data_IF_168885929914
#
_entry.id   IF_168885929914
#
_cell.length_a   1.000
_cell.length_b   1.000
_cell.length_c   1.000
_cell.angle_alpha   90.00
_cell.angle_beta   90.00
_cell.angle_gamma   90.00
#
_symmetry.space_group_name_H-M   'P 1'
#
loop_
_entity.id
_entity.type
_entity.pdbx_description
1 polymer ?
#
# COMPACT_ATOMS: atom_id res chain seq x y z
N UNK A 1 -15.52 -2.12 -13.22
CA UNK A 1 -15.00 -2.91 -12.66
C UNK A 1 -13.27 -2.82 -12.46
N UNK A 2 -13.46 -2.67 -11.03
CA UNK A 2 -12.39 -2.22 -10.19
C UNK A 2 -11.05 -2.74 -10.39
N UNK A 3 -10.05 -2.43 -11.57
CA UNK A 3 -8.72 -3.52 -11.67
C UNK A 3 -8.09 -4.40 -10.24
N UNK A 4 -7.80 -5.40 -10.58
CA UNK A 4 -7.20 -6.52 -9.01
C UNK A 4 -5.84 -5.53 -8.59
N UNK A 5 -5.32 -4.79 -9.09
CA UNK A 5 -4.08 -4.39 -8.81
C UNK A 5 -4.92 -3.25 -7.54
N UNK A 6 -5.62 -2.02 -7.81
CA UNK A 6 -6.50 -1.45 -7.15
C UNK A 6 -6.60 -2.05 -5.86
N UNK A 7 -7.20 -3.03 -5.58
CA UNK A 7 -7.66 -3.82 -4.92
C UNK A 7 -7.21 -4.42 -4.01
N UNK A 8 -5.59 -4.83 -4.28
CA UNK A 8 -4.57 -5.21 -3.57
C UNK A 8 -3.45 -3.95 -2.48
N UNK A 9 -3.28 -2.81 -3.59
CA UNK A 9 -3.31 -1.76 -2.49
C UNK A 9 -4.14 -1.26 -1.55
N UNK A 10 -4.92 -1.47 -1.61
CA UNK A 10 -6.10 -0.72 -0.22
C UNK A 10 -6.32 -2.09 0.51
N UNK A 11 -6.34 -3.24 0.67
CA UNK A 11 -5.60 -4.76 0.77
C UNK A 11 -5.11 -4.78 1.82
N UNK A 12 -3.77 -4.59 1.81
CA UNK A 12 -2.54 -4.52 2.56
C UNK A 12 -2.59 -3.81 3.43
N UNK A 13 -2.31 -2.26 3.53
CA UNK A 13 -2.56 -1.42 4.79
C UNK A 13 -3.71 -2.37 5.31
N UNK A 14 -5.19 -2.46 5.35
CA UNK A 14 -6.27 -3.04 5.84
C UNK A 14 -5.71 -4.73 6.83
N UNK A 15 -4.96 -5.08 5.99
CA UNK A 15 -4.55 -6.39 6.85
C UNK A 15 -3.62 -6.17 7.42
N UNK A 16 -2.36 -5.10 7.35
CA UNK A 16 -1.55 -4.80 8.17
C UNK A 16 -2.07 -4.15 9.53
N UNK A 17 -3.16 -3.50 9.40
CA UNK A 17 -3.53 -3.16 10.41
C UNK A 17 -4.49 -3.56 11.48
N UNK A 18 -4.96 -5.15 10.87
CA UNK A 18 -5.32 -6.54 11.73
C UNK A 18 -4.78 -7.21 12.29
N UNK A 19 -3.46 -7.57 11.54
CA UNK A 19 -2.17 -8.37 11.84
C UNK A 19 -1.97 -7.96 12.65
N UNK A 20 -1.09 -6.75 12.98
CA UNK A 20 0.29 -6.19 13.99
C UNK A 20 -0.83 -6.47 15.35
N UNK A 21 -1.48 -5.63 15.50
CA UNK A 21 -2.32 -5.50 16.66
C UNK A 21 -2.83 -7.45 17.63
N UNK A 22 -3.13 -7.94 16.41
CA UNK A 22 -3.94 -9.75 16.89
C UNK A 22 -2.10 -10.09 17.45
N UNK A 23 -1.09 -9.84 16.59
CA UNK A 23 0.22 -10.48 17.20
C UNK A 23 0.73 -9.93 18.14
N UNK A 24 0.46 -8.62 18.26
CA UNK A 24 1.01 -8.06 19.62
C UNK A 24 0.02 -8.81 20.79
N UNK A 25 -1.22 -8.55 20.28
CA UNK A 25 -2.09 -9.48 21.75
C UNK A 25 -1.60 -10.65 21.81
N UNK A 26 -1.54 -11.42 20.78
CA UNK A 26 -0.95 -13.23 21.52
C UNK A 26 0.25 -12.67 22.09
N UNK A 27 1.27 -12.03 21.84
CA UNK A 27 2.55 -11.89 22.51
C UNK A 27 2.67 -11.89 23.77
N UNK A 28 1.86 -10.50 24.34
CA UNK A 28 1.74 -10.33 25.30
C UNK A 28 0.74 -11.00 26.50
N UNK A 29 -0.03 -11.66 26.04
CA UNK A 29 -1.04 -12.89 26.87
C UNK A 29 0.07 -13.70 27.37
N UNK A 30 0.83 -13.91 26.36
CA UNK A 30 1.34 -15.87 26.28
C UNK A 30 2.80 -14.83 27.63
N UNK A 31 3.16 -13.88 27.30
CA UNK A 31 4.36 -13.35 28.17
C UNK A 31 3.56 -13.08 29.68
N UNK A 32 2.78 -12.53 29.83
CA UNK A 32 2.18 -12.04 30.88
C UNK A 32 1.69 -13.30 31.57
N UNK A 33 0.52 -14.27 30.93
CA UNK A 33 0.16 -15.35 32.12
C UNK A 33 1.30 -16.65 32.21
N UNK A 34 2.66 -16.36 31.42
CA UNK A 34 4.13 -17.05 32.12
C UNK A 34 4.37 -15.96 33.57
N UNK A 35 4.53 -14.26 33.07
CA UNK A 35 4.89 -13.44 34.32
C UNK A 35 3.67 -14.03 35.50
N UNK A 36 2.99 -14.29 35.60
CA UNK A 36 1.69 -14.48 36.39
C UNK A 36 1.06 -12.72 36.49
N UNK A 37 1.40 -11.93 35.30
CA UNK A 37 0.64 -10.46 35.44
C UNK A 37 -1.00 -10.76 35.03
N UNK A 38 -1.48 -9.83 35.43
CA UNK A 38 -3.01 -9.71 34.93
C UNK A 38 -3.12 -10.08 33.40
N UNK A 39 -2.84 -11.46 32.95
CA UNK A 39 -2.82 -10.86 31.31
C UNK A 39 -3.98 -10.02 30.39
N UNK A 40 -5.52 -10.55 30.82
CA UNK A 40 -6.33 -9.51 30.12
C UNK A 40 -6.16 -8.03 30.22
N UNK A 41 -5.77 -7.43 30.84
CA UNK A 41 -5.51 -5.82 31.14
C UNK A 41 -4.38 -5.48 30.58
N UNK A 42 -3.48 -6.48 30.52
CA UNK A 42 -2.20 -6.11 29.77
C UNK A 42 -1.98 -6.00 28.39
N UNK A 43 -3.40 -7.30 27.63
CA UNK A 43 -3.30 -7.38 26.34
C UNK A 43 -4.12 -6.11 25.72
N UNK A 44 -5.26 -6.04 26.52
CA UNK A 44 -5.80 -5.04 26.19
C UNK A 44 -5.09 -3.79 26.27
N UNK A 45 -4.21 -3.49 27.48
CA UNK A 45 -4.07 -1.70 26.58
C UNK A 45 -2.68 -1.99 26.03
N UNK A 46 -2.14 -3.36 25.27
CA UNK A 46 -1.29 -3.26 24.46
C UNK A 46 -1.89 -3.36 22.86
N UNK A 47 -3.22 -3.66 22.64
CA UNK A 47 -3.88 -3.71 21.46
C UNK A 47 -4.71 -2.24 21.36
N UNK A 48 -4.94 -1.79 22.20
CA UNK A 48 -6.03 -0.84 22.25
C UNK A 48 -5.17 0.45 22.11
N UNK A 49 -4.37 0.71 22.73
CA UNK A 49 -3.52 2.36 22.98
C UNK A 49 -2.65 2.48 21.65
N UNK A 50 -3.13 3.58 21.53
CA UNK A 50 -2.56 4.15 19.89
C UNK A 50 -1.34 4.14 20.05
N UNK A 51 -0.16 4.09 18.38
CA UNK A 51 0.82 4.29 18.12
C UNK A 51 1.58 2.98 19.16
N UNK A 52 1.16 1.90 19.26
CA UNK A 52 2.20 1.23 20.33
C UNK A 52 2.55 1.44 21.68
N UNK A 53 2.01 2.43 22.06
CA UNK A 53 2.11 3.13 22.91
C UNK A 53 2.48 2.15 24.63
N UNK A 54 1.08 1.36 24.45
CA UNK A 54 0.45 0.50 25.62
C UNK A 54 1.59 -1.23 25.25
N UNK A 55 2.18 -1.29 24.05
CA UNK A 55 3.25 -2.10 24.29
C UNK A 55 4.48 -1.89 25.02
N UNK A 56 4.87 -0.75 24.39
CA UNK A 56 6.52 -0.38 24.86
C UNK A 56 6.35 -0.09 26.09
N UNK A 57 4.71 0.44 26.88
CA UNK A 57 4.59 0.49 28.23
C UNK A 57 4.30 -0.78 28.77
N UNK A 58 3.96 -2.11 28.26
CA UNK A 58 4.01 -3.33 29.02
C UNK A 58 5.61 -3.75 28.90
N UNK A 59 5.98 -3.89 27.54
CA UNK A 59 7.73 -4.08 27.83
C UNK A 59 8.51 -3.61 28.95
N UNK A 60 8.33 -2.33 29.20
CA UNK A 60 8.88 -1.59 30.40
C UNK A 60 8.99 -2.19 31.63
N UNK A 61 7.39 -2.18 32.05
CA UNK A 61 6.86 -2.94 33.52
C UNK A 61 7.39 -4.15 33.09
N UNK A 62 7.09 -4.96 32.38
CA UNK A 62 7.48 -6.21 32.22
C UNK A 62 8.52 -6.43 33.08
N UNK A 63 9.64 -5.92 33.00
CA UNK A 63 11.33 -5.78 33.13
C UNK A 63 11.51 -5.99 34.96
N UNK A 64 10.38 -5.98 35.60
CA UNK A 64 10.61 -5.74 37.27
C UNK A 64 9.61 -7.52 37.57
N UNK A 65 9.32 -8.03 37.09
CA UNK A 65 8.28 -9.27 37.32
C UNK A 65 9.59 -10.58 36.21
N UNK A 66 10.01 -11.20 37.49
CA UNK A 66 11.04 -12.41 37.27
C UNK A 66 10.29 -13.71 36.82
N UNK A 67 11.00 -14.22 35.86
CA UNK A 67 10.73 -15.71 34.66
C UNK A 67 11.42 -16.60 35.56
N UNK A 68 11.88 -16.57 36.87
CA UNK A 68 12.76 -17.63 37.45
C UNK A 68 12.25 -19.00 37.79
N UNK A 69 12.46 -20.07 37.71
CA UNK A 69 11.69 -21.38 37.85
C UNK A 69 12.72 -22.04 38.71
N UNK A 70 12.39 -23.08 39.30
CA UNK A 70 13.27 -24.01 40.48
C UNK A 70 13.92 -25.35 39.24
N UNK A 71 14.89 -25.26 39.25
CA UNK A 71 15.54 -26.44 38.08
C UNK A 71 14.80 -28.02 38.09
N UNK A 72 14.95 -28.01 39.83
CA UNK A 72 14.48 -29.09 40.40
C UNK A 72 13.09 -29.75 40.01
N UNK A 73 12.06 -28.88 40.15
CA UNK A 73 10.19 -29.03 40.10
C UNK A 73 9.33 -28.09 39.26
N UNK A 74 10.33 -27.16 38.64
CA UNK A 74 9.61 -25.75 37.17
C UNK A 74 9.01 -25.26 38.36
N UNK A 75 8.73 -25.34 39.87
CA UNK A 75 7.85 -23.69 40.44
C UNK A 75 8.37 -23.04 40.25
N UNK A 76 7.98 -21.81 40.34
CA UNK A 76 8.21 -20.26 40.17
C UNK A 76 8.69 -19.88 41.15
N UNK A 77 9.77 -19.20 40.97
CA UNK A 77 10.97 -18.97 42.13
C UNK A 77 10.83 -17.36 42.31
N UNK A 78 11.51 -16.90 42.83
CA UNK A 78 11.92 -15.41 43.28
C UNK A 78 13.42 -15.40 43.00
N UNK A 79 14.12 -14.02 42.73
CA UNK A 79 15.77 -14.00 43.12
C UNK A 79 15.87 -14.19 45.01
N UNK A 80 14.54 -13.83 45.27
CA UNK A 80 15.38 -13.09 46.91
C UNK A 80 14.85 -14.86 47.53
N UNK A 81 14.42 -15.78 46.96
CA UNK A 81 14.26 -17.77 47.34
C UNK A 81 16.05 -18.09 47.54
N UNK A 82 15.76 -18.51 48.79
CA UNK A 82 17.45 -19.23 49.43
C UNK A 82 16.86 -20.55 48.75
N UNK A 83 15.65 -20.83 49.50
CA UNK A 83 14.96 -22.03 48.93
C UNK A 83 13.86 -22.68 48.47
N UNK A 84 13.72 -23.59 47.52
CA UNK A 84 12.04 -23.74 46.65
C UNK A 84 11.22 -24.38 47.99
N UNK A 85 10.14 -23.41 47.82
CA UNK A 85 9.21 -23.61 48.86
C UNK A 85 8.89 -25.02 48.57
N UNK A 86 8.32 -25.55 47.48
CA UNK A 86 7.64 -26.69 47.02
C UNK A 86 8.54 -27.86 47.52
N UNK A 87 9.54 -27.86 46.91
CA UNK A 87 10.40 -29.50 46.83
C UNK A 87 11.68 -29.33 47.88
N UNK A 88 12.34 -27.97 48.43
CA UNK A 88 13.27 -27.97 49.48
C UNK A 88 14.47 -27.75 48.39
N UNK A 89 14.49 -27.85 46.85
CA UNK A 89 16.09 -27.54 46.26
C UNK A 89 16.38 -26.19 46.75
N UNK A 90 18.14 -26.22 47.37
CA UNK A 90 18.91 -24.56 47.63
C UNK A 90 18.95 -24.11 46.37
N UNK A 91 18.66 -22.63 45.84
CA UNK A 91 18.71 -21.72 45.00
C UNK A 91 19.20 -20.62 45.10
N UNK A 92 19.99 -20.49 46.57
CA UNK A 92 21.22 -19.92 46.48
C UNK A 92 22.02 -20.62 47.41
N UNK A 93 23.28 -20.17 47.69
CA UNK A 93 24.26 -20.35 48.76
C UNK A 93 23.82 -19.25 49.86
N UNK A 94 24.25 -20.38 51.49
CA UNK A 94 24.46 -19.20 52.41
C UNK A 94 25.79 -19.26 52.98
N UNK A 95 25.94 -18.53 54.03
CA UNK A 95 27.30 -18.58 54.48
C UNK A 95 27.44 -19.37 55.44
N UNK A 96 28.57 -20.68 55.51
CA UNK A 96 28.20 -21.67 56.11
C UNK A 96 28.70 -21.21 57.65
N UNK A 97 29.27 -19.78 58.03
CA UNK A 97 29.13 -19.34 59.62
C UNK A 97 27.89 -18.51 60.22
N UNK A 98 26.99 -17.66 59.34
CA UNK A 98 26.00 -16.84 59.49
C UNK A 98 24.74 -17.43 58.83
N UNK A 99 24.50 -18.40 58.21
CA UNK A 99 23.24 -18.71 57.39
C UNK A 99 22.62 -17.45 56.47
N UNK A 100 23.42 -16.26 56.40
CA UNK A 100 23.51 -15.30 55.46
C UNK A 100 23.35 -15.68 54.05
N UNK A 101 22.33 -14.99 52.93
CA UNK A 101 22.49 -15.39 51.37
C UNK A 101 23.48 -14.75 50.78
N UNK A 102 24.00 -15.56 50.15
CA UNK A 102 25.59 -15.04 49.42
C UNK A 102 25.50 -15.47 47.77
N UNK A 103 26.25 -14.59 47.21
CA UNK A 103 26.70 -15.14 45.68
C UNK A 103 27.40 -15.12 45.15
N UNK A 104 27.14 -16.42 44.34
CA UNK A 104 28.79 -16.92 43.72
C UNK A 104 30.08 -16.64 43.52
N UNK A 105 30.13 -15.47 43.15
CA UNK A 105 31.04 -14.57 43.10
C UNK A 105 31.82 -13.77 44.09
N UNK A 106 30.92 -13.79 45.34
CA UNK A 106 31.28 -13.30 46.71
C UNK A 106 32.71 -14.08 47.07
N UNK A 107 33.45 -13.49 48.01
CA UNK A 107 34.51 -14.33 48.70
C UNK A 107 34.31 -14.45 49.52
N UNK A 108 33.92 -13.43 50.26
CA UNK A 108 33.78 -12.65 52.08
C UNK A 108 32.23 -12.74 52.05
N UNK A 109 31.53 -13.41 52.97
CA UNK A 109 30.14 -12.92 53.94
C UNK A 109 30.29 -11.56 54.34
N UNK A 110 29.06 -10.66 53.74
CA UNK A 110 29.20 -9.22 53.99
C UNK A 110 28.35 -9.11 54.97
N UNK A 111 27.73 -10.00 56.12
CA UNK A 111 26.92 -10.20 57.12
C UNK A 111 28.62 -10.17 58.20
N UNK A 112 28.97 -11.36 58.55
CA UNK A 112 29.66 -11.99 59.17
C UNK A 112 31.42 -11.89 59.03
N UNK A 113 31.66 -10.92 57.83
CA UNK A 113 32.74 -11.00 57.08
C UNK A 113 34.30 -12.61 57.20
N UNK A 114 33.15 -13.45 57.11
CA UNK A 114 34.01 -15.04 57.07
C UNK A 114 34.38 -15.15 55.72
N UNK A 115 35.03 -16.07 55.71
CA UNK A 115 36.05 -16.40 53.97
C UNK A 115 34.77 -17.44 53.38
N UNK A 116 34.29 -16.75 52.26
CA UNK A 116 33.38 -18.24 51.39
C UNK A 116 34.30 -19.12 50.62
N UNK A 117 33.85 -20.30 51.17
CA UNK A 117 34.69 -21.44 50.14
C UNK A 117 34.79 -21.21 48.64
N UNK A 118 35.57 -21.22 47.88
CA UNK A 118 35.57 -20.96 46.35
C UNK A 118 35.16 -22.13 45.44
N UNK A 119 35.20 -23.42 46.20
CA UNK A 119 34.36 -24.83 45.35
C UNK A 119 33.11 -25.12 45.18
N UNK A 120 31.97 -23.81 45.21
CA UNK A 120 30.75 -24.31 45.57
C UNK A 120 29.83 -24.02 44.60
N UNK A 121 29.96 -24.95 43.31
CA UNK A 121 29.28 -24.52 42.26
C UNK A 121 28.16 -25.69 42.42
N UNK A 122 27.71 -26.55 43.45
CA UNK A 122 27.19 -27.44 43.25
C UNK A 122 25.76 -26.82 43.58
N UNK A 123 25.24 -25.24 43.87
CA UNK A 123 24.05 -24.91 43.63
C UNK A 123 23.32 -24.70 42.69
N UNK A 124 22.01 -25.46 42.13
CA UNK A 124 21.30 -25.20 41.19
C UNK A 124 20.69 -24.02 41.23
N UNK A 125 21.13 -22.63 40.60
CA UNK A 125 20.74 -21.28 40.55
C UNK A 125 19.34 -21.69 39.61
N UNK A 126 18.38 -20.84 40.31
CA UNK A 126 17.19 -20.41 39.40
C UNK A 126 17.59 -19.97 37.93
N UNK A 127 16.71 -21.44 37.28
CA UNK A 127 16.80 -21.04 35.47
C UNK A 127 16.13 -19.83 35.35
N UNK A 128 16.13 -19.56 34.10
CA UNK A 128 15.43 -18.57 33.42
C UNK A 128 14.99 -19.20 31.72
N UNK A 129 14.04 -19.66 31.73
CA UNK A 129 13.34 -20.22 30.61
C UNK A 129 13.67 -19.91 29.36
N UNK A 130 14.62 -20.10 28.52
CA UNK A 130 15.01 -19.64 27.71
C UNK A 130 13.55 -19.84 26.35
N UNK A 131 12.30 -18.80 26.29
CA UNK A 131 11.89 -18.82 25.47
C UNK A 131 12.11 -18.70 23.80
N UNK A 132 12.41 -19.67 23.19
CA UNK A 132 12.68 -19.59 21.50
C UNK A 132 11.20 -19.02 20.81
N UNK A 133 10.56 -19.27 21.31
CA UNK A 133 8.85 -18.55 20.85
C UNK A 133 9.13 -17.45 20.99
N UNK A 134 9.59 -16.57 22.05
CA UNK A 134 9.34 -15.21 22.14
C UNK A 134 10.42 -13.89 21.26
N UNK A 135 11.37 -14.61 20.65
CA UNK A 135 12.26 -14.06 19.60
C UNK A 135 11.10 -14.64 18.23
N UNK A 136 10.83 -15.45 18.06
CA UNK A 136 10.15 -15.82 16.58
C UNK A 136 9.13 -14.46 16.75
N UNK A 137 8.51 -14.48 17.14
CA UNK A 137 6.64 -13.48 17.49
C UNK A 137 7.28 -12.02 17.60
N UNK A 138 8.53 -11.57 18.21
CA UNK A 138 8.92 -10.36 17.99
C UNK A 138 9.51 -10.13 16.98
N UNK A 139 10.31 -10.89 15.75
CA UNK A 139 10.73 -11.28 14.82
C UNK A 139 9.83 -10.84 13.47
N UNK A 140 8.15 -12.00 13.67
CA UNK A 140 7.58 -11.95 13.26
C UNK A 140 6.63 -10.31 13.24
N UNK A 141 6.62 -9.44 14.45
CA UNK A 141 5.95 -8.30 14.63
C UNK A 141 6.81 -7.48 13.88
N UNK A 142 8.05 -7.76 13.53
CA UNK A 142 9.00 -6.50 12.75
C UNK A 142 9.31 -7.03 11.71
N UNK A 143 9.24 -8.26 11.07
CA UNK A 143 9.56 -8.37 9.74
C UNK A 143 8.33 -8.30 8.74
N UNK A 144 6.82 -8.60 9.38
CA UNK A 144 5.38 -8.69 8.58
C UNK A 144 4.95 -7.04 8.23
N UNK A 145 5.20 -6.44 8.83
CA UNK A 145 5.16 -5.11 8.44
C UNK A 145 6.20 -4.30 7.69
N UNK A 146 7.24 -4.89 7.83
CA UNK A 146 8.68 -4.48 6.55
C UNK A 146 8.29 -4.75 5.43
N UNK A 147 7.95 -6.51 5.35
CA UNK A 147 7.62 -7.44 4.12
C UNK A 147 6.91 -6.80 3.33
N UNK A 148 5.35 -6.33 3.83
CA UNK A 148 4.13 -5.52 3.85
C UNK A 148 4.97 -4.27 2.54
N UNK A 149 5.11 -3.23 3.66
CA UNK A 149 5.71 -1.97 3.22
C UNK A 149 6.66 -2.21 1.64
N UNK A 150 7.39 -3.51 2.04
CA UNK A 150 7.93 -3.45 0.60
C UNK A 150 7.51 -3.65 -0.59
N UNK A 151 6.61 -4.60 -0.36
CA UNK A 151 5.78 -5.14 -1.52
C UNK A 151 4.87 -3.95 -1.98
N UNK A 152 4.56 -3.11 -1.36
CA UNK A 152 3.51 -1.73 -1.25
C UNK A 152 4.37 -0.99 -2.43
N UNK A 153 5.67 -0.83 -1.97
CA UNK A 153 6.62 -0.23 -2.50
C UNK A 153 7.17 -0.48 -4.00
N UNK A 154 7.26 -1.74 -4.14
CA UNK A 154 7.20 -2.83 -5.34
C UNK A 154 6.09 -2.73 -6.41
N UNK A 155 4.99 -2.55 -5.89
CA UNK A 155 3.63 -2.45 -6.29
C UNK A 155 4.20 -1.05 -7.42
N UNK A 156 4.02 0.28 -6.26
CA UNK A 156 4.55 1.41 -6.84
C UNK A 156 5.00 1.29 -8.09
N UNK A 157 6.14 0.76 -7.66
CA UNK A 157 7.09 0.67 -9.06
C UNK A 157 7.23 0.47 -10.50
N UNK A 158 6.18 -0.71 -10.65
CA UNK A 158 5.36 -1.19 -11.74
C UNK A 158 5.01 0.33 -12.63
N UNK A 159 5.75 0.32 -14.05
CA UNK A 159 5.37 1.14 -14.77
C UNK A 159 4.01 1.02 -15.43
N UNK A 160 3.46 2.17 -14.91
CA UNK A 160 1.93 1.97 -15.34
C UNK A 160 2.08 3.20 -17.31
N UNK A 161 1.61 2.18 -17.86
CA UNK A 161 1.86 2.13 -19.32
C UNK A 161 2.23 3.60 -19.80
N UNK A 162 3.20 3.67 -20.48
CA UNK A 162 3.31 5.28 -20.80
C UNK A 162 2.98 5.08 -22.56
N UNK A 163 2.11 5.84 -23.08
CA UNK A 163 1.65 6.38 -24.15
C UNK A 163 2.12 6.94 -24.94
N UNK A 164 2.40 7.53 -25.93
CA UNK A 164 2.38 8.78 -26.97
C UNK A 164 0.91 8.98 -26.79
N UNK A 165 0.60 10.49 -26.79
CA UNK A 165 -0.20 11.45 -27.39
C UNK A 165 -0.13 12.47 -28.40
N UNK A 166 -0.72 12.40 -29.24
CA UNK A 166 -1.01 13.86 -30.06
C UNK A 166 -2.51 14.11 -30.53
N UNK A 167 -2.35 15.65 -30.84
CA UNK A 167 -3.56 16.43 -31.41
C UNK A 167 -3.22 17.42 -31.73
N UNK A 168 -3.99 17.65 -33.53
CA UNK A 168 -3.80 18.61 -34.27
C UNK A 168 -5.30 19.34 -34.46
N UNK A 169 -5.74 20.04 -34.59
CA UNK A 169 -6.78 20.98 -34.90
C UNK A 169 -6.76 21.43 -36.41
N UNK A 170 -7.56 21.08 -36.99
CA UNK A 170 -7.63 21.08 -38.28
C UNK A 170 -8.77 22.17 -38.90
N UNK A 171 -9.41 22.88 -39.40
CA UNK A 171 -10.15 23.73 -40.45
C UNK A 171 -11.16 22.47 -41.42
N UNK A 172 -12.41 22.44 -41.45
CA UNK A 172 -13.16 21.87 -42.09
C UNK A 172 -12.82 21.81 -43.41
N UNK A 173 -12.25 23.04 -44.29
CA UNK A 173 -11.75 23.18 -45.41
C UNK A 173 -10.51 22.32 -45.79
N UNK A 174 -9.35 22.53 -44.61
CA UNK A 174 -8.37 22.16 -44.74
C UNK A 174 -8.45 20.57 -44.64
N UNK A 175 -9.52 19.64 -43.78
CA UNK A 175 -9.32 18.89 -43.55
C UNK A 175 -10.29 17.67 -45.22
N UNK A 176 -10.75 18.69 -45.33
CA UNK A 176 -11.36 18.05 -47.19
C UNK A 176 -10.44 18.34 -47.98
N UNK A 177 -9.41 18.73 -47.62
CA UNK A 177 -8.44 18.84 -48.82
C UNK A 177 -7.19 17.43 -48.60
N UNK A 178 -7.21 17.68 -47.23
CA UNK A 178 -6.14 16.23 -46.84
C UNK A 178 -6.58 14.98 -47.00
N UNK A 179 -7.69 14.77 -46.58
CA UNK A 179 -8.67 13.57 -46.78
C UNK A 179 -9.21 12.80 -47.70
N UNK A 180 -9.10 11.35 -48.04
CA UNK A 180 -9.41 11.12 -49.40
C UNK A 180 -11.09 11.53 -49.35
N UNK A 181 -12.00 11.59 -50.83
CA UNK A 181 -13.02 12.08 -50.67
C UNK A 181 -13.82 11.14 -50.83
N UNK A 182 -13.28 9.69 -50.48
CA UNK A 182 -14.17 8.75 -49.79
C UNK A 182 -14.64 8.83 -48.17
N UNK A 183 -13.21 8.90 -47.33
CA UNK A 183 -13.30 8.93 -46.00
C UNK A 183 -14.12 10.39 -45.83
N UNK A 184 -13.98 11.30 -46.45
CA UNK A 184 -14.61 12.73 -45.77
C UNK A 184 -16.24 12.50 -46.29
N UNK A 185 -16.57 11.70 -47.23
CA UNK A 185 -18.20 11.60 -47.15
C UNK A 185 -18.83 10.77 -45.74
N UNK A 186 -18.04 9.23 -45.88
CA UNK A 186 -18.22 8.65 -44.70
C UNK A 186 -18.23 9.24 -43.23
N UNK A 187 -16.87 10.82 -42.80
CA UNK A 187 -17.11 11.00 -41.54
C UNK A 187 -18.43 11.61 -41.65
N UNK A 188 -18.74 12.33 -42.80
CA UNK A 188 -19.98 14.10 -43.17
C UNK A 188 -20.98 12.72 -42.80
N UNK A 189 -21.40 11.41 -42.75
CA UNK A 189 -22.36 11.09 -43.07
C UNK A 189 -22.84 10.24 -41.32
N UNK A 190 -21.32 9.67 -40.92
CA UNK A 190 -21.53 9.61 -39.41
C UNK A 190 -21.37 10.64 -38.71
N UNK A 191 -20.83 11.87 -38.66
CA UNK A 191 -21.10 13.31 -37.82
C UNK A 191 -22.36 13.65 -37.63
N UNK A 192 -23.26 13.53 -39.15
CA UNK A 192 -24.61 14.06 -39.33
C UNK A 192 -25.25 13.41 -38.30
N UNK A 193 -25.07 12.10 -38.34
CA UNK A 193 -26.19 11.12 -37.69
C UNK A 193 -25.90 11.57 -36.37
N UNK A 194 -24.83 11.68 -35.79
CA UNK A 194 -24.83 12.10 -34.34
C UNK A 194 -25.31 13.00 -33.97
N UNK A 195 -25.07 14.32 -34.72
CA UNK A 195 -25.48 15.86 -34.77
C UNK A 195 -26.58 15.92 -34.83
N UNK A 196 -27.91 15.44 -34.28
CA UNK A 196 -29.21 15.39 -34.07
C UNK A 196 -29.47 17.04 -33.76
N UNK A 197 -30.92 17.15 -33.83
CA UNK A 197 -31.37 18.06 -33.49
C UNK A 197 -31.20 19.32 -31.74
N UNK A 198 -30.54 18.98 -31.07
CA UNK A 198 -29.92 19.20 -30.09
C UNK A 198 -28.53 19.38 -29.86
N UNK A 199 -27.75 19.86 -30.41
CA UNK A 199 -26.12 20.27 -30.94
C UNK A 199 -25.93 21.09 -29.89
N UNK A 200 -26.28 21.66 -28.41
CA UNK A 200 -25.98 22.78 -27.71
C UNK A 200 -24.80 21.70 -26.81
N UNK A 201 -24.00 22.11 -26.11
CA UNK A 201 -23.24 21.19 -25.07
C UNK A 201 -22.48 19.72 -25.36
N UNK A 202 -22.48 19.10 -25.97
CA UNK A 202 -22.39 17.64 -26.58
C UNK A 202 -21.05 17.68 -27.41
N UNK A 203 -20.37 17.30 -27.21
CA UNK A 203 -19.05 16.47 -28.28
C UNK A 203 -19.15 15.60 -28.81
N UNK A 204 -18.83 15.24 -29.79
CA UNK A 204 -18.94 14.02 -30.56
C UNK A 204 -17.49 13.83 -31.35
N UNK A 205 -17.59 12.38 -31.60
CA UNK A 205 -15.94 11.76 -31.12
C UNK A 205 -16.07 10.66 -32.64
N UNK A 206 -15.54 10.48 -33.31
CA UNK A 206 -15.16 9.44 -33.95
C UNK A 206 -13.95 8.82 -33.97
N UNK A 207 -14.23 7.15 -33.40
CA UNK A 207 -13.10 6.09 -33.03
C UNK A 207 -12.28 5.73 -33.73
N UNK A 208 -11.38 4.73 -34.27
CA UNK A 208 -10.67 4.33 -35.49
C UNK A 208 -9.44 3.52 -34.42
N UNK A 209 -9.78 2.23 -33.83
CA UNK A 209 -8.49 1.37 -33.69
C UNK A 209 -7.69 0.58 -34.83
N UNK A 210 -6.30 0.54 -34.43
CA UNK A 210 -5.21 -0.06 -35.13
C UNK A 210 -4.44 -0.93 -34.26
N UNK A 211 -4.05 -2.07 -34.58
CA UNK A 211 -3.00 -2.53 -33.53
C UNK A 211 -2.26 -2.70 -34.85
N UNK A 212 -0.66 -2.39 -34.21
CA UNK A 212 0.75 -2.49 -34.67
C UNK A 212 1.31 -3.15 -33.81
N UNK A 213 2.28 -4.18 -34.24
CA UNK A 213 3.13 -5.10 -33.50
C UNK A 213 2.75 -5.61 -32.04
N UNK A 214 1.10 -5.68 -32.05
CA UNK A 214 0.72 -5.96 -30.42
C UNK A 214 0.79 -4.58 -29.62
N UNK A 215 0.98 -3.36 -30.25
CA UNK A 215 0.34 -2.54 -29.65
C UNK A 215 -1.14 -1.61 -30.37
N UNK A 216 -2.13 -1.14 -29.50
CA UNK A 216 -3.15 -0.75 -29.23
C UNK A 216 -2.91 0.76 -30.14
N UNK A 217 -3.21 1.40 -31.38
CA UNK A 217 -2.94 2.75 -31.42
C UNK A 217 -4.38 3.33 -31.93
N UNK A 218 -5.15 4.36 -31.13
CA UNK A 218 -6.58 4.93 -31.00
C UNK A 218 -6.40 6.34 -31.44
N UNK A 219 -7.29 6.15 -32.69
CA UNK A 219 -7.12 7.43 -33.76
C UNK A 219 -8.49 7.95 -33.37
N UNK A 220 -9.01 9.45 -32.82
CA UNK A 220 -10.20 9.88 -32.65
C UNK A 220 -10.20 11.35 -33.32
N UNK A 221 -11.62 11.57 -34.10
CA UNK A 221 -11.70 12.53 -34.96
C UNK A 221 -12.90 13.64 -33.48
N UNK A 222 -12.77 14.43 -33.02
CA UNK A 222 -13.87 15.44 -32.18
C UNK A 222 -13.95 16.48 -32.85
N UNK A 223 -15.54 16.92 -33.31
CA UNK A 223 -16.22 17.75 -33.52
C UNK A 223 -16.80 18.15 -32.14
N UNK A 224 -17.20 19.82 -32.40
CA UNK A 224 -16.91 20.17 -31.00
C UNK A 224 -17.99 22.12 -31.06
N UNK A 225 -18.71 21.71 -31.68
CA UNK A 225 -19.51 23.12 -31.81
C UNK A 225 -19.82 24.14 -31.28
N UNK A 226 -19.05 25.50 -31.78
CA UNK A 226 -18.87 26.64 -30.85
C UNK A 226 -17.27 26.73 -30.32
N UNK A 227 -16.66 25.91 -30.73
CA UNK A 227 -15.08 25.72 -29.98
C UNK A 227 -13.75 25.82 -31.27
N UNK A 228 -14.20 26.13 -32.63
CA UNK A 228 -13.25 25.80 -33.05
C UNK A 228 -11.93 27.03 -32.92
N UNK A 229 -10.77 27.51 -34.38
CA UNK A 229 -10.22 27.97 -33.68
C UNK A 229 -9.41 28.81 -32.84
N UNK A 230 -8.60 27.73 -32.50
CA UNK A 230 -8.38 27.57 -30.78
C UNK A 230 -7.16 28.05 -30.94
N UNK A 231 -6.58 29.41 -29.74
CA UNK A 231 -5.56 30.46 -29.55
C UNK A 231 -4.34 29.45 -29.03
N UNK A 232 -5.16 28.85 -27.56
CA UNK A 232 -4.59 27.77 -26.62
C UNK A 232 -5.54 26.68 -26.83
N UNK A 233 -4.53 25.84 -26.69
CA UNK A 233 -5.50 24.42 -26.42
C UNK A 233 -4.42 23.78 -25.22
N UNK A 234 -5.15 23.52 -24.66
CA UNK A 234 -4.19 22.09 -23.05
C UNK A 234 -4.47 20.83 -23.77
N UNK A 235 -3.95 19.98 -24.04
CA UNK A 235 -3.48 18.75 -24.29
C UNK A 235 -2.93 17.78 -23.17
N UNK A 236 -3.49 16.56 -23.04
CA UNK A 236 -2.81 15.60 -22.29
C UNK A 236 -3.15 14.38 -21.91
N UNK A 237 -2.69 13.53 -21.54
CA UNK A 237 -2.88 11.95 -21.93
C UNK A 237 -2.14 11.91 -19.86
N UNK A 238 -2.77 10.97 -19.59
CA UNK A 238 -3.31 10.18 -17.94
C UNK A 238 -3.12 9.14 -18.23
N UNK A 239 -2.12 8.15 -17.40
CA UNK A 239 -2.73 7.04 -17.24
C UNK A 239 -2.81 6.56 -15.58
N UNK A 240 -3.62 5.94 -15.16
CA UNK A 240 -4.07 6.12 -14.11
C UNK A 240 -4.61 4.59 -13.58
N UNK A 241 -5.42 3.75 -12.62
CA UNK A 241 -5.63 2.58 -12.69
C UNK A 241 -7.00 2.40 -12.67
N UNK A 242 -7.78 3.60 -13.41
CA UNK A 242 -8.69 3.26 -13.86
C UNK A 242 -9.00 3.38 -15.41
N UNK A 243 -7.34 3.11 -16.05
CA UNK A 243 -7.62 3.49 -17.62
C UNK A 243 -6.97 4.42 -17.90
N UNK A 244 -6.25 5.18 -19.60
CA UNK A 244 -5.97 5.90 -19.80
C UNK A 244 -7.05 6.79 -20.08
N UNK A 245 -7.13 8.45 -19.87
CA UNK A 245 -7.93 8.86 -19.94
C UNK A 245 -7.06 10.30 -20.87
N UNK A 246 -7.68 11.11 -22.06
CA UNK A 246 -7.03 12.08 -22.69
C UNK A 246 -7.70 13.12 -22.29
N UNK A 247 -7.16 14.34 -21.66
CA UNK A 247 -8.15 15.76 -21.26
C UNK A 247 -7.98 16.79 -22.35
N UNK A 248 -8.40 17.59 -22.47
CA UNK A 248 -8.61 18.17 -23.27
C UNK A 248 -9.07 19.63 -22.87
N UNK A 249 -9.02 20.80 -23.37
CA UNK A 249 -9.22 21.99 -22.75
C UNK A 249 -9.22 22.62 -23.54
N UNK A 250 -10.51 23.43 -24.37
CA UNK A 250 -10.75 24.41 -25.26
C UNK A 250 -11.33 25.61 -24.46
N UNK A 251 -11.50 26.78 -25.39
CA UNK A 251 -12.10 27.79 -25.11
C UNK A 251 -13.07 27.96 -26.38
N UNK A 252 -14.64 28.75 -25.68
CA UNK A 252 -15.56 29.14 -26.59
C UNK A 252 -15.39 30.37 -27.54
N UNK A 253 -15.28 30.04 -28.87
CA UNK A 253 -14.48 30.92 -30.05
C UNK A 253 -15.73 31.43 -30.60
N UNK A 254 -17.08 30.59 -30.63
CA UNK A 254 -18.71 30.41 -31.52
C UNK A 254 -17.63 30.15 -33.00
N UNK A 255 -16.36 29.69 -32.99
CA UNK A 255 -16.31 28.98 -34.50
C UNK A 255 -16.78 27.70 -34.25
N UNK A 256 -17.68 26.68 -35.58
CA UNK A 256 -17.80 25.52 -35.84
C UNK A 256 -16.96 24.65 -37.10
N UNK A 257 -15.73 25.60 -37.25
CA UNK A 257 -15.30 25.65 -38.50
C UNK A 257 -14.26 24.56 -38.22
N UNK A 258 -13.71 24.04 -37.20
CA UNK A 258 -12.80 23.27 -36.92
C UNK A 258 -13.16 21.80 -36.42
N UNK A 259 -12.57 20.50 -36.68
CA UNK A 259 -12.18 19.30 -36.30
C UNK A 259 -10.47 18.66 -35.49
N UNK A 260 -10.92 18.76 -34.00
CA UNK A 260 -9.91 17.91 -33.57
C UNK A 260 -9.68 16.35 -33.70
N UNK A 261 -8.30 16.53 -34.28
CA UNK A 261 -7.71 14.48 -34.74
C UNK A 261 -6.60 14.34 -33.46
N UNK A 262 -6.70 13.36 -32.94
CA UNK A 262 -6.05 12.93 -32.05
C UNK A 262 -5.33 11.39 -32.30
N UNK A 263 -4.19 11.04 -31.62
CA UNK A 263 -4.07 9.84 -31.89
C UNK A 263 -3.23 9.52 -30.68
N UNK A 264 -3.56 8.62 -29.97
CA UNK A 264 -3.15 7.62 -28.71
C UNK A 264 -2.53 6.45 -28.45
N UNK A 265 -1.55 5.88 -28.44
CA UNK A 265 -1.11 4.90 -27.91
C UNK A 265 -1.38 4.31 -26.47
N UNK A 266 -2.34 3.60 -26.13
CA UNK A 266 -2.32 2.98 -24.76
C UNK A 266 -3.00 1.20 -25.15
N UNK A 267 -3.03 0.30 -23.89
CA UNK A 267 -3.38 -0.65 -23.79
C UNK A 267 -4.72 -0.77 -23.90
N UNK A 268 -5.58 -0.06 -23.98
CA UNK A 268 -7.18 -0.21 -23.90
C UNK A 268 -7.77 1.56 -24.53
N UNK A 269 -8.73 1.27 -25.12
CA UNK A 269 -9.18 2.57 -25.56
C UNK A 269 -9.13 3.63 -24.40
N UNK A 270 -8.51 4.39 -25.19
CA UNK A 270 -8.66 5.91 -24.02
C UNK A 270 -10.06 6.77 -23.82
N UNK A 271 -10.21 6.68 -22.40
CA UNK A 271 -11.64 8.12 -22.58
C UNK A 271 -10.83 9.35 -23.07
N UNK A 272 -12.06 9.58 -23.71
CA UNK A 272 -11.76 11.73 -23.91
C UNK A 272 -12.80 12.33 -22.71
N UNK A 273 -11.65 13.15 -21.81
CA UNK A 273 -12.51 14.41 -21.21
C UNK A 273 -12.63 15.66 -21.91
N UNK A 274 -13.39 15.99 -22.09
CA UNK A 274 -13.08 17.21 -22.87
C UNK A 274 -14.05 18.41 -22.47
N UNK A 275 -13.61 19.81 -21.71
CA UNK A 275 -13.94 20.45 -21.47
C UNK A 275 -13.72 21.84 -21.79
N UNK A 276 -14.82 22.30 -21.95
CA UNK A 276 -14.66 23.84 -22.83
C UNK A 276 -15.11 25.25 -21.39
N UNK A 277 -14.52 26.16 -21.59
CA UNK A 277 -14.81 27.28 -20.91
C UNK A 277 -14.33 26.77 -19.38
N UNK A 278 -13.95 25.68 -18.92
CA UNK A 278 -13.94 25.15 -17.08
C UNK A 278 -15.13 24.12 -17.51
N UNK A 279 -15.73 24.01 -18.60
CA UNK A 279 -17.11 23.12 -18.21
C UNK A 279 -16.69 21.38 -18.78
N UNK A 280 -16.53 20.81 -18.04
CA UNK A 280 -17.04 19.09 -19.35
C UNK A 280 -18.14 19.08 -19.37
N UNK A 281 -18.02 18.54 -20.99
CA UNK A 281 -18.94 18.35 -21.86
C UNK A 281 -19.25 16.55 -21.91
N UNK A 282 -20.30 16.20 -22.52
CA UNK A 282 -20.67 15.18 -22.56
C UNK A 282 -20.17 14.26 -23.59
N UNK A 283 -19.37 13.24 -23.89
CA UNK A 283 -18.48 13.02 -25.35
C UNK A 283 -19.17 11.39 -25.76
N UNK A 284 -19.75 11.65 -26.72
CA UNK A 284 -20.55 10.56 -27.42
C UNK A 284 -19.22 9.68 -28.58
N UNK A 285 -19.00 8.77 -28.17
CA UNK A 285 -18.22 8.31 -28.99
C UNK A 285 -18.56 7.28 -29.99
N UNK A 286 -18.39 7.27 -31.29
CA UNK A 286 -18.85 5.96 -32.15
C UNK A 286 -17.33 5.63 -32.49
N UNK A 287 -17.23 4.01 -32.58
CA UNK A 287 -16.50 3.45 -33.36
C UNK A 287 -16.60 3.19 -35.15
N UNK A 288 -15.73 3.70 -35.88
CA UNK A 288 -15.94 3.66 -37.18
C UNK A 288 -14.87 2.40 -37.53
N UNK A 289 -14.79 1.76 -38.73
CA UNK A 289 -14.23 0.84 -39.78
C UNK A 289 -12.56 1.51 -40.08
N UNK A 290 -12.83 2.78 -40.39
CA UNK A 290 -11.84 3.89 -41.37
C UNK A 290 -10.99 4.54 -39.92
N UNK A 291 -9.83 5.00 -41.10
CA UNK A 291 -8.90 6.45 -39.87
C UNK A 291 -9.98 7.67 -40.34
N UNK A 292 -10.81 8.08 -39.67
CA UNK A 292 -11.30 9.72 -39.81
C UNK A 292 -10.13 10.73 -39.36
N UNK A 293 -8.78 10.55 -39.43
CA UNK A 293 -8.08 12.01 -38.72
C UNK A 293 -7.13 12.07 -39.96
N UNK A 294 -6.68 13.06 -40.13
CA UNK A 294 -5.61 13.41 -40.93
C UNK A 294 -4.11 12.70 -40.75
N UNK A 295 -4.11 11.60 -39.62
CA UNK A 295 -2.77 11.20 -38.99
C UNK A 295 -2.45 10.50 -40.36
N UNK A 296 -1.74 10.54 -41.21
CA UNK A 296 -1.53 9.21 -42.66
C UNK A 296 -0.56 8.47 -41.85
N UNK A 297 -1.42 6.96 -41.69
CA UNK A 297 -0.75 6.01 -42.13
C UNK A 297 -0.47 5.36 -43.07
N UNK A 298 0.35 5.31 -43.72
CA UNK A 298 0.33 4.86 -45.14
C UNK A 298 0.13 2.87 -44.94
N UNK A 299 -0.51 2.89 -46.16
CA UNK A 299 -1.23 1.58 -45.87
C UNK A 299 0.01 0.58 -46.05
#
# INVERSE_FOLDING_TARGET
MTSSSAILVLLIPLILLLIIPVSIGIYVWRDAKRRRMNAVLWTIIAVFAPTLIGFIVYLLVRSSYSDLECPSCGTPVTKEYAVCPKCGAKLRMSCPQCAFPVEPDWKVCPHCAAPLPEDIREVAAPVRRKDKALWKILAAVIILPIAAISILFAAMSIPTGTGSCSMQEVTLSQYREIVSQTVYQEVQADLSGMIGQQAQNKVYALRYERETNGNSEYFYLLAVSGAGDQTHTSFGQSTGLFGTTIEINLDWTGDDGSVFCLVSSAKNPPRLKVTVDGKTLDCEVMDVPYNPTVYLTEP
#
